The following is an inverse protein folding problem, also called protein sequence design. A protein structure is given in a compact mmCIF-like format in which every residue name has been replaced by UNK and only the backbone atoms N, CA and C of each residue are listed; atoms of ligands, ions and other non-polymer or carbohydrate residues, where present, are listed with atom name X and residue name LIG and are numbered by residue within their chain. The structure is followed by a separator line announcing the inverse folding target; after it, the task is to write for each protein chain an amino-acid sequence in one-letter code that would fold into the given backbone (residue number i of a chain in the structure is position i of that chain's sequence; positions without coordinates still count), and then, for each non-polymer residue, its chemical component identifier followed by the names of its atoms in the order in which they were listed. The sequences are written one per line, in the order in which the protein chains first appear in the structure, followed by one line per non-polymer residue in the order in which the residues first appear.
data_IF_069300051846
#
_entry.id   IF_069300051846
#
_cell.length_a   1.000
_cell.length_b   1.000
_cell.length_c   1.000
_cell.angle_alpha   90.00
_cell.angle_beta   90.00
_cell.angle_gamma   90.00
#
_symmetry.space_group_name_H-M   'P 1'
#
loop_
_entity.id
_entity.type
_entity.pdbx_description
1 polymer ?
#
# COMPACT_ATOMS: atom_id res chain seq x y z
N UNK A 1 -6.49 -19.83 -23.06
CA UNK A 1 -5.21 -18.44 -23.55
C UNK A 1 -3.96 -19.05 -22.77
N UNK A 2 -2.68 -19.04 -23.68
CA UNK A 2 -2.04 -19.50 -22.59
C UNK A 2 -1.48 -18.32 -21.86
N UNK A 3 -1.44 -19.11 -20.54
CA UNK A 3 -0.93 -18.03 -19.43
C UNK A 3 0.59 -17.27 -19.66
N UNK A 4 0.49 -15.83 -19.67
CA UNK A 4 1.38 -15.15 -19.75
C UNK A 4 1.80 -14.49 -18.61
N UNK A 5 1.47 -14.48 -17.54
CA UNK A 5 1.38 -14.12 -16.50
C UNK A 5 3.47 -13.94 -16.03
N UNK A 6 3.72 -12.79 -15.81
CA UNK A 6 5.19 -12.71 -15.37
C UNK A 6 5.11 -12.13 -14.44
N UNK A 7 4.21 -11.46 -13.88
CA UNK A 7 4.53 -10.57 -12.42
C UNK A 7 3.01 -11.30 -11.92
N UNK A 8 2.77 -11.27 -10.45
CA UNK A 8 1.74 -11.55 -9.58
C UNK A 8 1.69 -10.31 -8.53
N UNK A 9 1.19 -8.96 -8.66
CA UNK A 9 0.99 -8.26 -7.50
C UNK A 9 -0.31 -8.69 -6.88
N UNK A 10 -0.12 -8.81 -5.26
CA UNK A 10 -0.55 -8.94 -4.30
C UNK A 10 -0.66 -7.77 -3.00
N UNK A 11 -2.17 -7.79 -2.67
CA UNK A 11 -2.50 -6.61 -1.81
C UNK A 11 -2.39 -7.67 -0.88
N UNK A 12 -2.06 -7.24 0.43
CA UNK A 12 -2.02 -7.89 2.14
C UNK A 12 -3.68 -7.84 2.53
N UNK A 13 -4.15 -6.46 3.13
CA UNK A 13 -5.14 -7.15 4.36
C UNK A 13 -6.70 -6.97 3.39
N UNK A 14 -7.28 -7.90 3.42
CA UNK A 14 -8.33 -8.22 2.66
C UNK A 14 -7.85 -9.20 1.48
N UNK A 15 -6.73 -9.67 0.89
CA UNK A 15 -6.36 -9.92 -0.09
C UNK A 15 -5.62 -11.30 0.25
N UNK A 16 -4.43 -10.97 0.37
CA UNK A 16 -3.37 -11.89 0.76
C UNK A 16 -3.51 -12.40 2.38
N UNK A 17 -4.00 -11.84 3.12
CA UNK A 17 -4.33 -11.99 4.23
C UNK A 17 -5.74 -12.30 4.67
N UNK A 18 -6.03 -13.57 5.90
CA UNK A 18 -7.42 -13.65 6.22
C UNK A 18 -7.57 -12.53 7.31
N UNK A 19 -8.66 -13.11 7.89
CA UNK A 19 -9.23 -11.83 8.88
C UNK A 19 -8.54 -12.00 10.03
N UNK A 20 -7.52 -13.12 10.28
CA UNK A 20 -6.82 -13.51 11.71
C UNK A 20 -5.34 -13.06 11.35
N UNK A 21 -5.36 -12.03 10.09
CA UNK A 21 -4.01 -11.45 9.46
C UNK A 21 -2.61 -12.51 9.75
N UNK A 22 -3.21 -13.93 9.05
CA UNK A 22 -2.14 -14.77 8.42
C UNK A 22 -2.33 -15.07 7.15
N UNK A 23 -1.24 -16.19 6.66
CA UNK A 23 -1.13 -16.52 5.40
C UNK A 23 -1.34 -17.45 5.08
N UNK A 24 -2.35 -18.10 4.89
CA UNK A 24 -2.46 -19.66 5.04
C UNK A 24 -2.02 -20.59 3.98
N UNK A 25 -1.47 -21.93 4.44
CA UNK A 25 -0.92 -22.86 3.69
C UNK A 25 -1.30 -22.77 2.36
N UNK A 26 -2.05 -23.29 2.05
CA UNK A 26 -2.60 -22.65 0.16
C UNK A 26 -2.07 -21.92 -0.28
N UNK A 27 -2.13 -20.26 0.08
CA UNK A 27 -1.66 -19.40 -0.66
C UNK A 27 0.00 -19.61 -0.26
N UNK A 28 0.70 -19.56 1.02
CA UNK A 28 2.13 -19.96 1.10
C UNK A 28 2.67 -20.92 -0.31
N UNK A 29 2.04 -22.07 -0.88
CA UNK A 29 2.36 -23.17 -1.54
C UNK A 29 2.12 -22.54 -3.04
N UNK A 30 1.18 -22.25 -3.35
CA UNK A 30 0.33 -21.59 -4.75
C UNK A 30 1.65 -19.92 -4.88
N UNK A 31 1.91 -19.61 -4.21
CA UNK A 31 2.77 -18.57 -4.02
C UNK A 31 4.43 -19.18 -4.22
N UNK A 32 4.89 -19.89 -3.88
CA UNK A 32 6.36 -20.73 -3.73
C UNK A 32 6.11 -21.51 -5.21
N UNK A 33 4.76 -22.27 -5.72
CA UNK A 33 4.72 -22.50 -6.87
C UNK A 33 4.87 -21.91 -8.12
N UNK A 34 4.35 -20.70 -8.09
CA UNK A 34 4.52 -19.42 -9.13
C UNK A 34 5.92 -19.38 -9.33
N UNK A 35 6.62 -18.69 -8.35
CA UNK A 35 8.05 -18.42 -8.20
C UNK A 35 8.79 -19.73 -8.94
N UNK A 36 8.90 -20.47 -8.60
CA UNK A 36 9.07 -21.99 -9.34
C UNK A 36 9.36 -22.10 -10.86
N UNK A 37 8.02 -21.58 -10.96
CA UNK A 37 7.86 -21.51 -12.54
C UNK A 37 8.36 -20.18 -13.58
N UNK A 38 8.82 -19.65 -12.23
CA UNK A 38 9.92 -18.48 -12.77
C UNK A 38 8.97 -17.41 -12.56
N UNK A 39 7.51 -17.46 -12.47
CA UNK A 39 6.86 -15.55 -12.02
C UNK A 39 7.29 -14.75 -10.75
N UNK A 40 6.96 -13.54 -11.05
CA UNK A 40 7.81 -12.47 -10.32
C UNK A 40 6.66 -12.51 -9.13
N UNK A 41 6.42 -12.54 -7.81
CA UNK A 41 5.53 -12.02 -7.20
C UNK A 41 6.07 -11.06 -6.15
N UNK A 42 5.27 -10.18 -6.02
CA UNK A 42 5.46 -8.88 -5.18
C UNK A 42 4.36 -8.12 -4.21
N UNK A 43 4.50 -7.87 -2.70
CA UNK A 43 4.01 -7.47 -2.06
C UNK A 43 3.21 -6.31 -2.44
N UNK A 44 2.16 -5.45 -2.60
CA UNK A 44 1.56 -3.99 -3.29
C UNK A 44 1.36 -3.30 -2.35
N UNK A 45 1.29 -2.85 -1.10
CA UNK A 45 0.79 -2.65 0.35
C UNK A 45 1.09 -0.77 0.16
N UNK A 46 -0.23 0.09 1.41
CA UNK A 46 0.43 0.69 1.78
C UNK A 46 1.20 0.86 3.20
N UNK A 47 1.84 -0.25 3.70
CA UNK A 47 2.83 -0.68 4.87
C UNK A 47 3.92 -0.05 4.20
N UNK A 48 5.36 0.83 5.36
CA UNK A 48 6.51 0.25 5.02
C UNK A 48 6.94 -1.02 5.38
N UNK A 49 8.19 -0.98 4.78
CA UNK A 49 8.52 -2.17 4.48
C UNK A 49 9.19 -2.83 5.64
N UNK A 50 9.25 -2.30 7.09
CA UNK A 50 9.40 -3.04 8.42
C UNK A 50 7.77 -3.92 8.51
N UNK A 51 7.09 -3.04 8.50
CA UNK A 51 5.65 -3.61 8.86
C UNK A 51 5.15 -4.68 7.97
N UNK A 52 6.19 -5.14 6.85
CA UNK A 52 5.62 -6.70 6.22
C UNK A 52 7.11 -7.35 6.11
N UNK A 53 7.74 -7.27 6.96
CA UNK A 53 8.74 -8.15 7.05
C UNK A 53 8.31 -9.39 7.96
N UNK A 54 7.54 -9.90 8.84
CA UNK A 54 6.87 -10.56 8.78
C UNK A 54 6.73 -11.89 7.70
N UNK A 55 5.95 -11.43 6.77
CA UNK A 55 5.02 -11.51 5.73
C UNK A 55 6.13 -12.28 4.37
N UNK A 56 6.69 -11.02 4.72
CA UNK A 56 8.10 -11.82 3.59
C UNK A 56 8.81 -13.03 3.90
N UNK A 57 9.02 -13.22 5.22
CA UNK A 57 10.33 -14.56 5.94
C UNK A 57 9.13 -15.12 5.74
N UNK A 58 8.11 -15.46 6.29
CA UNK A 58 6.47 -16.56 5.55
C UNK A 58 6.66 -16.77 4.62
N UNK A 59 6.77 -15.95 3.53
CA UNK A 59 6.80 -16.44 1.86
C UNK A 59 8.14 -16.70 1.48
N UNK A 60 9.39 -16.25 2.38
CA UNK A 60 10.79 -16.87 2.09
C UNK A 60 10.89 -15.84 0.48
N UNK A 61 10.68 -14.54 0.86
CA UNK A 61 10.87 -13.29 -0.02
C UNK A 61 11.89 -12.55 0.29
N UNK A 62 12.82 -13.01 0.45
CA UNK A 62 14.41 -12.37 1.13
C UNK A 62 15.09 -12.24 0.41
N UNK A 63 15.52 -13.00 -0.78
CA UNK A 63 16.49 -12.82 -1.36
C UNK A 63 16.74 -11.42 -2.27
N UNK A 64 17.68 -11.50 -2.92
CA UNK A 64 18.00 -10.24 -3.43
C UNK A 64 17.00 -9.51 -4.35
N UNK A 65 16.94 -10.68 -5.11
CA UNK A 65 15.44 -10.39 -6.45
C UNK A 65 14.62 -9.92 -5.74
N UNK A 66 13.91 -10.20 -4.67
CA UNK A 66 13.14 -9.98 -4.45
C UNK A 66 12.38 -8.63 -3.95
N UNK A 67 11.03 -8.19 -4.75
CA UNK A 67 10.91 -6.61 -4.69
C UNK A 67 9.60 -6.73 -3.60
N UNK A 68 9.13 -5.26 -3.37
CA UNK A 68 8.16 -4.71 -2.61
C UNK A 68 7.74 -3.37 -3.35
N UNK A 69 6.69 -3.09 -3.28
CA UNK A 69 5.90 -2.28 -3.29
C UNK A 69 5.14 -1.31 -2.00
N UNK A 70 5.81 -0.53 -1.45
CA UNK A 70 5.18 -0.24 -0.42
C UNK A 70 4.59 1.65 -0.44
N UNK A 71 4.39 1.87 0.69
CA UNK A 71 3.43 3.20 0.85
C UNK A 71 2.38 3.57 -0.17
N UNK A 72 1.70 2.46 -0.73
CA UNK A 72 0.90 2.50 -2.13
C UNK A 72 1.20 3.24 -3.40
N UNK A 73 2.85 2.62 -3.49
CA UNK A 73 3.43 2.45 -4.83
C UNK A 73 4.52 4.02 -4.37
N UNK A 74 4.49 4.75 -3.14
CA UNK A 74 5.71 5.74 -3.28
C UNK A 74 6.93 5.37 -3.38
N UNK A 75 6.94 3.94 -3.08
CA UNK A 75 8.40 3.19 -3.16
C UNK A 75 8.69 2.12 -4.01
N UNK A 76 9.32 1.67 -4.74
CA UNK A 76 9.90 0.41 -5.01
C UNK A 76 11.38 -0.02 -4.89
N UNK A 77 10.87 -1.31 -4.04
CA UNK A 77 12.69 -1.45 -3.04
C UNK A 77 12.47 -3.16 -3.24
N UNK A 78 13.68 -3.44 -3.32
CA UNK A 78 13.91 -5.03 -2.75
C UNK A 78 13.59 -5.23 -1.63
N UNK A 79 13.68 -6.32 -1.60
CA UNK A 79 13.27 -6.96 0.20
C UNK A 79 14.24 -6.70 1.30
N UNK A 80 15.29 -6.35 0.71
CA UNK A 80 17.06 -6.23 1.39
C UNK A 80 16.79 -4.60 1.64
N UNK A 81 16.05 -3.63 0.68
CA UNK A 81 15.95 -2.68 1.36
C UNK A 81 16.05 -1.52 0.38
N UNK A 82 17.04 -1.73 -0.76
CA UNK A 82 17.23 -1.08 -1.77
C UNK A 82 16.22 -0.04 -2.72
N UNK A 83 16.65 0.93 -2.74
CA UNK A 83 15.22 1.71 -3.03
C UNK A 83 15.71 1.97 -4.70
N UNK A 84 14.72 1.01 -5.64
CA UNK A 84 14.74 1.12 -6.74
C UNK A 84 14.06 2.57 -7.68
N UNK A 85 12.81 2.74 -6.98
CA UNK A 85 12.67 4.19 -7.34
C UNK A 85 11.44 4.94 -5.83
N UNK A 86 11.37 6.34 -6.26
CA UNK A 86 10.92 6.87 -4.86
C UNK A 86 10.38 7.66 -5.19
N UNK A 87 9.09 7.94 -4.67
CA UNK A 87 8.09 9.31 -5.10
C UNK A 87 7.66 9.67 -3.72
N UNK A 88 8.00 10.79 -2.93
CA UNK A 88 7.57 11.39 -1.41
C UNK A 88 7.77 12.79 -1.52
N UNK A 89 7.16 13.11 -0.57
CA UNK A 89 6.87 14.54 0.42
C UNK A 89 8.14 15.30 0.35
N UNK A 90 7.96 16.32 -0.27
CA UNK A 90 9.24 16.96 0.23
C UNK A 90 9.16 17.63 1.60
N UNK A 91 9.91 18.70 2.10
CA UNK A 91 9.66 19.32 3.71
C UNK A 91 8.72 20.05 3.17
N UNK A 92 9.18 20.76 1.96
CA UNK A 92 7.74 22.13 1.83
C UNK A 92 6.45 21.38 1.82
N UNK A 93 5.99 20.19 1.27
CA UNK A 93 4.59 19.57 1.20
C UNK A 93 4.05 18.88 2.71
N UNK A 94 5.24 18.38 3.29
CA UNK A 94 4.94 18.35 4.79
C UNK A 94 4.95 19.51 5.77
N UNK A 95 5.35 20.59 5.41
CA UNK A 95 5.30 21.81 6.06
C UNK A 95 3.58 22.33 5.79
N UNK A 96 3.61 22.00 4.55
CA UNK A 96 1.98 22.93 3.72
C UNK A 96 0.96 22.07 4.47
N UNK A 97 1.10 20.63 4.42
CA UNK A 97 0.11 19.29 4.97
C UNK A 97 -0.26 19.52 6.53
N UNK A 98 1.12 19.81 7.09
CA UNK A 98 0.94 20.04 8.88
C UNK A 98 0.29 21.64 9.45
N UNK A 99 0.65 22.65 8.41
CA UNK A 99 -0.30 23.81 8.26
C UNK A 99 -2.02 24.21 8.31
N UNK A 100 -2.10 22.95 7.13
CA UNK A 100 -3.78 23.09 6.71
C UNK A 100 -4.45 21.90 7.84
N UNK A 101 -3.66 20.82 8.32
CA UNK A 101 -4.03 20.18 9.34
C UNK A 101 -4.00 20.23 10.53
N UNK A 102 -3.13 21.42 11.10
CA UNK A 102 -3.05 22.19 12.72
C UNK A 102 -4.08 23.37 12.38
N UNK A 103 -4.75 24.13 11.39
CA UNK A 103 -5.52 24.86 11.05
C UNK A 103 -6.97 24.32 11.62
N UNK A 104 -7.14 22.79 11.36
CA UNK A 104 -8.49 22.03 11.20
C UNK A 104 -8.10 20.70 12.38
N UNK A 105 -7.44 21.19 13.45
CA UNK A 105 -6.81 20.44 14.62
C UNK A 105 -7.04 18.90 14.28
N UNK A 106 -6.77 18.39 13.19
CA UNK A 106 -6.12 17.37 12.69
C UNK A 106 -4.85 16.76 13.41
N UNK A 107 -4.78 15.58 13.96
CA UNK A 107 -3.38 14.68 14.10
C UNK A 107 -2.84 15.25 12.41
N UNK A 108 -1.09 15.30 12.86
CA UNK A 108 -0.25 14.77 11.81
C UNK A 108 1.18 14.02 12.00
N UNK A 109 1.00 12.66 11.95
CA UNK A 109 2.13 11.80 11.97
C UNK A 109 2.55 11.76 10.77
N UNK A 110 4.31 12.05 10.58
CA UNK A 110 4.78 12.09 9.49
C UNK A 110 5.83 10.50 9.02
N UNK A 111 5.92 10.21 8.27
CA UNK A 111 6.30 8.60 8.39
C UNK A 111 7.81 8.43 7.35
N UNK A 112 8.73 8.34 8.18
CA UNK A 112 9.83 8.61 7.09
C UNK A 112 10.75 7.54 7.42
N UNK A 113 10.56 6.74 6.71
CA UNK A 113 11.05 4.73 6.56
C UNK A 113 10.43 4.37 7.41
N UNK A 114 10.96 3.73 8.45
CA UNK A 114 10.45 3.07 9.52
C UNK A 114 9.85 3.60 10.76
N UNK A 115 10.06 4.88 10.73
CA UNK A 115 9.98 5.43 11.81
C UNK A 115 8.86 6.52 11.87
N UNK A 116 7.63 6.97 12.72
CA UNK A 116 6.96 7.66 12.65
C UNK A 116 7.18 8.83 13.60
N UNK A 117 7.25 10.17 12.99
CA UNK A 117 6.94 11.05 13.24
C UNK A 117 6.09 11.63 14.28
N UNK A 118 5.40 11.57 15.27
CA UNK A 118 4.07 12.53 15.62
C UNK A 118 4.60 13.63 15.90
N UNK A 119 4.07 14.90 15.48
CA UNK A 119 4.40 16.27 15.31
C UNK A 119 3.25 16.90 16.54
N UNK A 120 3.36 17.69 16.77
CA UNK A 120 2.82 18.54 18.05
C UNK A 120 0.94 18.36 17.44
N UNK A 121 0.39 18.20 17.99
CA UNK A 121 -1.18 18.81 17.41
C UNK A 121 -2.28 18.89 18.71
N UNK A 122 -2.59 19.66 18.59
CA UNK A 122 -4.20 20.17 19.31
C UNK A 122 -4.81 18.46 20.19
N UNK A 123 -5.04 17.55 18.88
CA UNK A 123 -5.43 16.28 19.21
C UNK A 123 -4.15 15.46 19.14
N UNK A 124 -4.66 14.14 20.18
CA UNK A 124 -3.09 13.50 20.19
C UNK A 124 -3.68 12.40 19.03
N UNK A 125 -2.63 11.85 18.11
CA UNK A 125 -2.65 10.54 17.08
C UNK A 125 -3.27 9.68 17.85
N UNK A 126 -3.98 8.57 16.84
CA UNK A 126 -4.44 7.23 17.74
C UNK A 126 -3.34 6.14 16.52
N UNK A 127 -2.64 6.55 16.09
CA UNK A 127 -1.62 5.95 15.18
C UNK A 127 -0.84 5.02 15.27
N UNK A 128 -0.43 4.93 16.77
CA UNK A 128 0.91 3.90 17.87
C UNK A 128 -0.30 2.99 17.82
N UNK A 129 -1.46 3.11 18.48
CA UNK A 129 -2.56 1.88 19.04
C UNK A 129 -2.74 0.93 17.81
N UNK A 130 -2.87 1.28 16.55
CA UNK A 130 -3.08 0.37 15.20
C UNK A 130 -1.98 0.13 14.70
N UNK A 131 -1.12 0.36 14.71
CA UNK A 131 0.63 -0.15 14.19
C UNK A 131 1.52 -0.51 14.95
N UNK A 132 1.41 -1.08 15.86
CA UNK A 132 2.41 -1.43 16.97
C UNK A 132 3.81 -1.58 16.59
N UNK A 133 4.09 -2.18 15.07
CA UNK A 133 5.30 -2.61 15.03
C UNK A 133 6.13 -1.50 14.11
N UNK A 134 6.09 -0.10 14.01
CA UNK A 134 6.34 1.00 14.06
C UNK A 134 7.32 1.88 15.50
N UNK A 135 8.07 2.60 14.42
CA UNK A 135 8.62 3.24 16.08
C UNK A 135 7.91 4.35 15.86
N UNK A 136 7.87 5.25 17.46
CA UNK A 136 7.27 6.53 17.35
C UNK A 136 7.72 7.15 17.92
N UNK A 137 8.17 8.32 17.42
CA UNK A 137 9.16 9.44 17.88
C UNK A 137 8.10 11.28 18.19
N UNK A 138 8.00 11.23 19.12
CA UNK A 138 7.17 12.67 19.52
C UNK A 138 8.28 13.81 19.04
N UNK A 139 7.86 14.82 18.54
CA UNK A 139 8.95 15.77 17.54
C UNK A 139 8.28 16.65 17.65
N UNK A 140 9.29 17.89 17.42
CA UNK A 140 8.62 19.76 17.26
C UNK A 140 9.03 19.03 15.79
N UNK A 141 7.60 20.41 14.93
CA UNK A 141 7.95 19.94 13.65
C UNK A 141 8.75 21.01 12.68
N UNK A 142 9.91 21.48 13.44
CA UNK A 142 10.74 22.45 12.97
C UNK A 142 12.45 21.35 13.51
N UNK A 143 12.31 20.23 14.11
CA UNK A 143 13.49 19.06 14.38
C UNK A 143 13.41 18.16 12.96
N UNK A 144 12.00 17.94 12.38
CA UNK A 144 12.36 17.18 10.90
C UNK A 144 13.67 17.82 10.13
N UNK A 145 14.28 17.15 9.69
CA UNK A 145 15.09 17.37 8.43
C UNK A 145 14.80 17.72 7.34
N UNK A 146 15.76 18.65 6.37
CA UNK A 146 15.02 19.22 5.68
C UNK A 146 15.15 18.19 4.15
N UNK A 147 16.05 17.29 4.60
CA UNK A 147 16.76 16.71 3.54
C UNK A 147 16.71 14.87 3.70
N UNK A 148 15.41 14.73 4.37
CA UNK A 148 15.08 13.60 4.83
C UNK A 148 13.83 12.80 4.09
N UNK A 149 13.45 11.10 3.80
CA UNK A 149 12.76 11.17 3.67
C UNK A 149 11.23 10.88 3.88
N UNK A 150 10.48 11.60 2.96
CA UNK A 150 8.98 11.57 3.54
C UNK A 150 7.86 10.90 3.27
N UNK A 151 7.72 9.41 3.19
CA UNK A 151 6.80 8.57 2.52
C UNK A 151 5.61 9.18 2.65
N UNK A 152 5.15 9.35 3.37
CA UNK A 152 3.36 9.71 3.61
C UNK A 152 3.30 10.75 4.66
N UNK A 153 2.20 11.29 5.12
CA UNK A 153 1.76 11.76 6.44
C UNK A 153 0.04 10.76 6.43
N UNK A 154 0.51 10.78 8.36
CA UNK A 154 -1.26 10.15 8.69
C UNK A 154 -1.93 10.96 9.63
N UNK A 155 -3.46 11.11 9.38
CA UNK A 155 -4.10 11.85 10.65
C UNK A 155 -4.78 10.05 11.14
N UNK A 156 -4.37 9.65 12.60
CA UNK A 156 -5.40 8.62 13.05
C UNK A 156 -6.14 9.29 13.84
N UNK A 157 -7.52 9.35 13.74
CA UNK A 157 -8.50 9.88 15.35
C UNK A 157 -9.83 9.60 15.00
N UNK A 158 -10.99 9.91 15.58
CA UNK A 158 -12.16 9.97 15.50
C UNK A 158 -13.08 10.10 14.11
N UNK A 159 -13.69 8.97 13.68
CA UNK A 159 -13.89 8.88 12.46
C UNK A 159 -15.09 10.27 11.79
N UNK A 160 -15.58 10.12 13.02
CA UNK A 160 -16.90 11.23 13.10
C UNK A 160 -16.24 12.70 12.63
N UNK A 161 -15.14 13.15 13.68
CA UNK A 161 -14.46 14.25 13.84
C UNK A 161 -13.87 14.38 12.38
N UNK A 162 -12.88 13.02 11.81
CA UNK A 162 -12.52 13.52 10.26
C UNK A 162 -13.52 14.08 9.20
N UNK A 163 -14.35 12.87 9.42
CA UNK A 163 -15.36 13.47 8.49
C UNK A 163 -16.18 14.66 8.42
N UNK A 164 -16.10 15.45 9.65
CA UNK A 164 -16.29 16.56 9.94
C UNK A 164 -15.63 17.77 9.31
N UNK A 165 -14.45 17.57 9.28
CA UNK A 165 -13.33 18.12 8.95
C UNK A 165 -12.75 18.23 7.44
N UNK A 166 -12.54 16.87 7.22
CA UNK A 166 -11.80 16.59 5.71
C UNK A 166 -12.62 17.95 4.91
N UNK A 167 -14.18 18.00 4.39
CA UNK A 167 -14.59 19.30 3.77
C UNK A 167 -13.90 20.44 3.86
N UNK A 168 -13.37 20.48 5.21
CA UNK A 168 -12.93 22.40 5.20
C UNK A 168 -11.49 22.48 4.62
N UNK A 169 -10.85 21.57 4.12
CA UNK A 169 -9.68 21.77 3.42
C UNK A 169 -9.56 22.50 2.25
N UNK A 170 -8.69 23.58 1.66
CA UNK A 170 -8.85 24.16 0.68
C UNK A 170 -8.73 22.97 -0.40
N UNK A 171 -9.59 23.57 -1.67
CA UNK A 171 -9.70 22.35 -3.00
C UNK A 171 -8.15 22.07 -3.33
N UNK A 172 -7.10 23.31 -3.32
CA UNK A 172 -6.30 23.37 -3.86
C UNK A 172 -5.13 21.93 -3.49
N UNK A 173 -5.37 21.68 -1.74
CA UNK A 173 -4.59 20.47 -1.25
C UNK A 173 -5.00 19.63 -1.96
N UNK A 174 -6.15 18.94 -2.29
CA UNK A 174 -6.29 18.30 -2.94
C UNK A 174 -6.07 17.88 -4.98
N UNK A 175 -5.34 19.07 -4.98
CA UNK A 175 -4.84 19.40 -6.69
C UNK A 175 -3.38 18.83 -6.25
N UNK A 176 -2.92 18.91 -5.41
CA UNK A 176 -1.47 19.30 -4.76
C UNK A 176 -1.04 17.79 -4.53
N UNK A 177 -1.83 16.75 -3.50
CA UNK A 177 -1.68 15.68 -2.80
C UNK A 177 -2.82 14.28 -3.37
N UNK A 178 -2.42 13.26 -3.37
CA UNK A 178 -3.27 12.21 -2.75
C UNK A 178 -4.24 12.40 -1.93
N UNK A 179 -5.15 12.64 -0.86
CA UNK A 179 -5.72 13.01 0.23
C UNK A 179 -6.88 11.78 0.43
N UNK A 180 -7.04 10.80 1.12
CA UNK A 180 -7.90 9.77 0.88
C UNK A 180 -7.83 9.05 2.67
N UNK A 181 -9.49 8.58 2.94
CA UNK A 181 -9.31 7.42 4.29
C UNK A 181 -8.95 6.20 3.84
N UNK A 182 -7.90 5.59 4.35
CA UNK A 182 -7.67 3.94 4.24
C UNK A 182 -8.60 3.41 5.16
N UNK A 183 -8.78 3.93 6.19
CA UNK A 183 -9.60 3.18 7.41
C UNK A 183 -10.66 4.47 7.50
N UNK A 184 -11.91 4.61 8.63
CA UNK A 184 -12.79 5.63 9.04
C UNK A 184 -11.84 6.47 9.43
N UNK A 185 -10.86 5.84 9.95
CA UNK A 185 -10.27 6.65 12.04
C UNK A 185 -9.04 7.34 10.74
N UNK A 186 -8.28 6.55 9.60
CA UNK A 186 -7.07 7.16 8.82
C UNK A 186 -7.16 7.72 7.39
N UNK A 187 -6.81 8.95 8.24
CA UNK A 187 -6.63 9.92 6.70
C UNK A 187 -5.32 9.90 6.52
N UNK A 188 -5.06 9.72 5.04
CA UNK A 188 -3.68 9.73 4.38
C UNK A 188 -3.47 10.83 3.33
N UNK A 189 -2.24 11.11 3.41
CA UNK A 189 -1.16 12.14 2.80
C UNK A 189 -0.47 11.68 2.06
N UNK A 190 -0.36 12.05 0.84
CA UNK A 190 0.78 11.01 -0.06
C UNK A 190 1.10 12.22 -1.29
N UNK A 191 2.15 12.38 -2.13
CA UNK A 191 2.25 12.77 -3.01
C UNK A 191 1.52 12.61 -4.36
N UNK A 192 1.02 13.87 -5.19
CA UNK A 192 -0.02 13.40 -6.08
C UNK A 192 0.76 12.58 -7.17
N UNK A 193 -0.45 11.71 -7.37
CA UNK A 193 -0.63 10.49 -8.26
C UNK A 193 0.30 9.38 -7.92
N UNK A 194 0.16 9.04 -7.16
CA UNK A 194 1.12 8.17 -5.97
C UNK A 194 -0.33 6.99 -5.52
N UNK A 195 -0.18 5.66 -6.73
CA UNK A 195 -1.13 4.87 -6.34
C UNK A 195 -0.08 3.48 -6.36
N UNK A 196 -1.01 2.44 -6.46
CA UNK A 196 -0.14 0.92 -6.37
C UNK A 196 0.03 0.79 -8.31
N UNK A 197 -0.48 1.24 -8.93
CA UNK A 197 -0.48 0.99 -10.64
C UNK A 197 0.88 2.12 -10.89
N UNK A 198 0.80 3.29 -10.01
CA UNK A 198 2.24 3.80 -10.63
C UNK A 198 3.64 2.94 -9.96
N UNK A 199 3.38 2.49 -9.08
CA UNK A 199 4.52 1.30 -8.37
C UNK A 199 4.96 0.84 -9.14
N UNK A 200 3.64 -0.46 -9.67
CA UNK A 200 4.30 -1.39 -10.80
C UNK A 200 4.83 -1.09 -12.13
N UNK A 201 3.81 0.22 -12.22
CA UNK A 201 5.01 0.80 -13.81
C UNK A 201 6.32 0.82 -13.59
N UNK A 202 6.95 1.26 -12.32
CA UNK A 202 8.25 1.44 -12.13
C UNK A 202 8.68 0.48 -12.13
N UNK A 203 8.00 -0.76 -11.48
CA UNK A 203 8.51 -1.93 -10.70
C UNK A 203 9.06 -3.16 -12.68
N UNK A 204 7.64 -2.87 -13.49
CA UNK A 204 7.74 -3.34 -14.66
C UNK A 204 8.98 -2.92 -15.94
N UNK A 205 9.30 -1.60 -15.12
CA UNK A 205 10.40 -1.13 -16.40
C UNK A 205 11.29 -1.79 -16.01
N UNK A 206 11.55 -2.11 -14.55
CA UNK A 206 13.09 -3.18 -14.71
C UNK A 206 13.27 -4.45 -15.01
N UNK A 207 11.95 -4.76 -15.18
CA UNK A 207 11.95 -6.57 -15.29
C UNK A 207 11.73 -6.24 -16.65
N UNK A 208 11.62 -5.66 -17.58
CA UNK A 208 11.57 -5.12 -19.11
C UNK A 208 9.99 -6.02 -19.17
N UNK A 209 9.05 -6.14 -18.92
CA UNK A 209 7.66 -6.61 -19.08
C UNK A 209 6.43 -5.41 -18.82
N UNK A 210 5.18 -5.60 -19.49
CA UNK A 210 4.11 -4.69 -19.80
C UNK A 210 3.05 -4.90 -18.92
N UNK A 211 1.95 -4.46 -18.95
CA UNK A 211 0.89 -4.50 -18.16
C UNK A 211 0.20 -5.48 -18.24
N UNK A 212 0.55 -6.19 -19.94
CA UNK A 212 -0.53 -7.08 -19.55
C UNK A 212 -0.11 -8.57 -19.69
N UNK A 213 1.16 -8.52 -18.89
CA UNK A 213 1.93 -9.74 -18.23
C UNK A 213 1.94 -9.56 -17.03
N UNK A 214 0.55 -8.67 -16.30
CA UNK A 214 0.40 -8.33 -14.81
C UNK A 214 -0.49 -9.44 -14.47
N UNK A 215 -0.58 -9.46 -13.26
CA UNK A 215 -1.90 -10.15 -12.69
C UNK A 215 -1.61 -9.22 -11.13
N UNK A 216 -2.90 -8.21 -10.72
CA UNK A 216 -2.90 -7.92 -9.91
C UNK A 216 -3.98 -8.01 -8.84
N UNK A 217 -4.17 -8.35 -7.67
CA UNK A 217 -4.96 -8.89 -6.78
C UNK A 217 -5.40 -8.00 -5.64
N UNK A 218 -6.38 -7.70 -5.75
CA UNK A 218 -7.05 -6.67 -4.67
C UNK A 218 -8.35 -6.90 -4.12
N UNK A 219 -8.53 -6.08 -2.83
CA UNK A 219 -10.30 -5.78 -2.50
C UNK A 219 -10.75 -4.87 -1.88
N UNK A 220 -10.13 -3.95 -2.28
CA UNK A 220 -10.15 -2.22 -1.67
C UNK A 220 -10.31 -1.16 -2.64
N UNK A 221 -10.85 0.29 -2.39
CA UNK A 221 -10.78 0.89 -3.57
C UNK A 221 -9.41 1.20 -3.98
N UNK A 222 -8.57 1.33 -2.70
CA UNK A 222 -7.41 1.76 -2.98
C UNK A 222 -6.25 0.46 -4.09
N UNK A 223 -7.02 -0.35 -4.67
CA UNK A 223 -6.37 -1.57 -5.37
C UNK A 223 -7.14 -1.47 -6.99
N UNK A 224 -7.96 -0.57 -6.47
CA UNK A 224 -8.83 -0.10 -7.95
C UNK A 224 -7.47 0.31 -9.40
N UNK A 225 -7.02 0.86 -8.73
CA UNK A 225 -5.33 1.62 -9.89
C UNK A 225 -4.77 0.29 -10.28
N UNK A 226 -4.21 -0.22 -9.66
CA UNK A 226 -3.59 -1.81 -10.17
C UNK A 226 -4.54 -2.81 -11.17
N UNK A 227 -5.41 -2.94 -10.20
CA UNK A 227 -6.50 -3.95 -11.08
C UNK A 227 -7.05 -3.53 -12.01
N UNK A 228 -7.29 -1.92 -12.07
CA UNK A 228 -7.52 -1.75 -13.62
C UNK A 228 -6.62 -1.66 -15.22
N UNK A 229 -5.52 -1.24 -14.56
CA UNK A 229 -4.10 -1.15 -15.07
C UNK A 229 -3.44 -2.48 -15.78
N UNK A 230 -3.98 -3.65 -14.94
CA UNK A 230 -3.29 -4.85 -15.07
C UNK A 230 -3.95 -5.77 -16.49
N UNK A 231 -3.28 -6.72 -17.30
CA UNK A 231 -3.78 -6.92 -17.99
C UNK A 231 -4.79 -8.40 -17.17
N UNK A 232 -4.25 -8.60 -16.14
CA UNK A 232 -4.99 -9.68 -15.33
C UNK A 232 -6.00 -9.25 -14.22
N UNK A 233 -6.10 -7.92 -13.98
CA UNK A 233 -6.79 -7.30 -12.57
C UNK A 233 -7.93 -8.31 -12.17
N UNK A 234 -7.29 -8.54 -11.03
CA UNK A 234 -8.53 -9.73 -10.26
C UNK A 234 -9.09 -8.75 -9.12
N UNK A 235 -10.54 -9.21 -8.70
CA UNK A 235 -11.45 -8.69 -7.52
C UNK A 235 -11.21 -9.91 -6.51
N UNK A 236 -11.06 -9.33 -5.36
CA UNK A 236 -11.07 -10.65 -4.26
C UNK A 236 -12.75 -10.98 -4.22
N UNK A 237 -13.37 -12.36 -3.66
CA UNK A 237 -14.81 -12.54 -3.23
C UNK A 237 -14.80 -11.31 -2.47
N UNK A 238 -14.55 -10.88 -1.44
CA UNK A 238 -14.61 -9.99 -0.55
C UNK A 238 -14.46 -8.40 -1.07
N UNK A 239 -14.12 -8.23 -2.41
CA UNK A 239 -13.76 -6.97 -2.99
C UNK A 239 -15.45 -6.50 -2.91
N UNK A 240 -14.71 -5.15 -2.34
CA UNK A 240 -16.16 -3.93 -2.39
C UNK A 240 -16.48 -3.72 -4.05
N UNK A 241 -18.09 -3.65 -4.38
CA UNK A 241 -18.58 -3.57 -5.67
C UNK A 241 -17.96 -2.59 -6.93
N UNK A 242 -16.87 -1.53 -6.67
CA UNK A 242 -16.52 -0.26 -7.22
C UNK A 242 -15.47 -1.52 -7.65
N UNK A 243 -14.10 -2.24 -7.55
CA UNK A 243 -13.68 -2.82 -7.25
C UNK A 243 -13.82 -4.09 -8.22
N UNK A 244 -15.17 -4.91 -7.79
CA UNK A 244 -15.23 -6.16 -9.23
C UNK A 244 -16.02 -5.55 -9.98
N UNK A 245 -16.36 -4.62 -10.34
CA UNK A 245 -16.57 -4.19 -11.87
C UNK A 245 -15.60 -3.84 -12.78
N UNK A 246 -14.86 -3.50 -12.43
CA UNK A 246 -13.19 -2.52 -12.89
C UNK A 246 -12.44 -4.21 -13.48
N UNK A 247 -12.38 -4.98 -12.53
CA UNK A 247 -11.81 -6.52 -11.91
C UNK A 247 -12.05 -7.30 -13.85
N UNK A 248 -11.32 -7.74 -14.72
CA UNK A 248 -11.32 -8.75 -15.61
C UNK A 248 -12.24 -9.84 -14.83
N UNK A 249 -11.31 -10.17 -13.71
CA UNK A 249 -11.82 -11.53 -13.01
C UNK A 249 -12.48 -11.38 -11.65
N UNK A 250 -13.18 -11.85 -11.42
CA UNK A 250 -14.10 -12.04 -10.16
C UNK A 250 -13.73 -13.34 -9.35
N UNK A 251 -13.09 -13.31 -8.42
CA UNK A 251 -12.85 -14.73 -7.68
C UNK A 251 -13.95 -15.06 -7.03
N UNK A 252 -15.03 -16.50 -6.63
CA UNK A 252 -15.48 -17.07 -5.77
C UNK A 252 -15.02 -17.09 -4.53
N UNK A 253 -13.97 -16.89 -4.14
CA UNK A 253 -13.55 -17.22 -2.87
C UNK A 253 -12.81 -15.91 -2.04
N UNK A 254 -13.28 -15.79 -1.03
CA UNK A 254 -12.78 -14.68 -0.03
C UNK A 254 -11.10 -14.96 0.37
N UNK A 255 -10.20 -13.79 0.82
CA UNK A 255 -9.67 -14.02 2.01
C UNK A 255 -9.20 -14.88 2.38
N UNK A 256 -10.77 -15.34 3.06
CA UNK A 256 -10.57 -16.10 4.25
C UNK A 256 -10.91 -17.67 3.38
N UNK A 257 -10.82 -17.55 2.75
CA UNK A 257 -11.28 -19.06 1.08
C UNK A 257 -10.22 -19.41 0.66
N UNK A 258 -8.42 -18.67 0.70
CA UNK A 258 -7.15 -18.55 0.18
C UNK A 258 -7.25 -18.23 -1.59
N UNK A 259 -8.49 -17.20 -1.66
CA UNK A 259 -8.73 -16.48 -2.75
C UNK A 259 -7.15 -16.66 -3.84
N UNK A 260 -6.19 -15.70 -3.03
CA UNK A 260 -5.05 -16.13 -3.97
C UNK A 260 -4.75 -17.30 -4.77
N UNK A 261 -4.77 -18.18 -3.80
CA UNK A 261 -4.62 -19.92 -4.09
C UNK A 261 -4.99 -20.31 -4.90
N UNK A 262 -6.32 -20.20 -5.08
CA UNK A 262 -7.16 -20.68 -6.23
C UNK A 262 -7.17 -19.96 -7.11
N UNK A 263 -7.12 -18.32 -7.45
CA UNK A 263 -6.15 -17.91 -8.93
C UNK A 263 -5.51 -18.13 -9.37
N UNK A 264 -4.12 -18.53 -8.71
CA UNK A 264 -2.62 -18.75 -8.89
C UNK A 264 -3.01 -19.76 -9.98
N UNK A 265 -3.68 -20.91 -9.08
CA UNK A 265 -3.92 -22.63 -9.58
C UNK A 265 -4.99 -22.15 -10.93
N UNK A 266 -5.36 -21.48 -11.11
CA UNK A 266 -6.87 -21.31 -12.28
C UNK A 266 -5.73 -20.73 -13.35
N UNK A 267 -5.12 -19.16 -13.31
CA UNK A 267 -4.71 -18.68 -14.09
C UNK A 267 -3.32 -18.35 -14.18
N UNK A 268 -2.51 -19.26 -13.77
CA UNK A 268 -1.04 -19.11 -13.53
C UNK A 268 -0.54 -20.24 -13.81
N UNK A 269 -0.65 -21.37 -12.91
CA UNK A 269 0.15 -22.53 -12.79
C UNK A 269 -0.73 -23.74 -13.94
#
# INVERSE_FOLDING_TARGET
MTNDVKLIALDLDGTLLNSAKEISAPNIEAIQEARQKGVEVVLTTGRPLAAIQPFLKTLKMLDFDDFSITFNGGLVQRNTGEILSKKVLSYDDVRLIKQETQALEIPCDVLSDDIVYVTESARQSQYGFINSLLEFHPVKFEELAPDAIYNKIVSCTDAAFLDAQIPKFPKTLFDQFEIFKTRDILLEFMPKGINKAFGLSKLIEQLDITPENVMAMGDEENDLSMISWAGYGVAMGNAVPTVKKEANIISSYTNDQHAVAEVIQEYVL
#
